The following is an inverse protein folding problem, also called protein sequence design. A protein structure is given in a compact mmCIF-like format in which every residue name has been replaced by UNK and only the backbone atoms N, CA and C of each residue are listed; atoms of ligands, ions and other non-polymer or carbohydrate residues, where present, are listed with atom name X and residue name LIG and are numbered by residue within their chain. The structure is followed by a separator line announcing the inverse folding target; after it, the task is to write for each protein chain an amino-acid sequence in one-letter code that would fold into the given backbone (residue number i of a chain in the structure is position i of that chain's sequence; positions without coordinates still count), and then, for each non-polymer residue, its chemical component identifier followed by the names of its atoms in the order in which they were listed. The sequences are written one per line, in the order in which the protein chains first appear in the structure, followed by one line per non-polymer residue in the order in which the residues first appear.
data_IF_974207731667
#
_entry.id   IF_974207731667
#
_cell.length_a   1.000
_cell.length_b   1.000
_cell.length_c   1.000
_cell.angle_alpha   90.00
_cell.angle_beta   90.00
_cell.angle_gamma   90.00
#
_symmetry.space_group_name_H-M   'P 1'
#
loop_
_entity.id
_entity.type
_entity.pdbx_description
1 polymer ?
#
# COMPACT_ATOMS: atom_id res chain seq x y z
N UNK A 1 -11.74 -12.72 23.68
CA UNK A 1 -12.27 -11.56 22.69
C UNK A 1 -11.23 -10.89 22.66
N UNK A 2 -10.60 -9.73 21.90
CA UNK A 2 -9.71 -9.21 21.95
C UNK A 2 -9.95 -7.67 22.69
N UNK A 3 -9.36 -6.88 23.63
CA UNK A 3 -10.00 -5.32 24.00
C UNK A 3 -10.34 -4.46 23.60
N UNK A 4 -9.76 -4.29 21.84
CA UNK A 4 -10.10 -4.02 21.02
C UNK A 4 -11.11 -4.20 20.10
N UNK A 5 -11.79 -4.89 20.25
CA UNK A 5 -13.13 -5.09 19.50
C UNK A 5 -14.42 -4.67 20.51
N UNK A 6 -14.27 -4.29 21.81
CA UNK A 6 -14.96 -3.59 23.23
C UNK A 6 -14.88 -2.43 22.72
N UNK A 7 -13.71 -1.46 22.24
CA UNK A 7 -13.50 -0.52 22.31
C UNK A 7 -14.18 -0.02 20.95
N UNK A 8 -13.82 -0.78 19.77
CA UNK A 8 -14.50 -0.54 18.53
C UNK A 8 -15.78 -0.27 18.58
N UNK A 9 -16.62 -1.76 19.68
CA UNK A 9 -18.08 -1.48 19.32
C UNK A 9 -18.70 -0.16 20.06
N UNK A 10 -17.57 0.66 21.10
CA UNK A 10 -18.26 2.00 22.03
C UNK A 10 -18.03 3.25 20.90
N UNK A 11 -16.79 3.12 20.12
CA UNK A 11 -17.05 3.63 19.40
C UNK A 11 -17.35 4.28 18.03
N UNK A 12 -17.49 3.16 17.58
CA UNK A 12 -19.16 3.21 16.59
C UNK A 12 -20.34 3.45 16.49
N UNK A 13 -20.52 3.00 17.73
CA UNK A 13 -21.97 3.53 18.79
C UNK A 13 -21.68 5.22 19.43
N UNK A 14 -20.69 5.35 19.59
CA UNK A 14 -20.64 7.15 19.67
C UNK A 14 -20.84 7.76 18.42
N UNK A 15 -20.00 7.40 17.23
CA UNK A 15 -19.48 8.12 16.68
C UNK A 15 -21.00 8.26 15.94
N UNK A 16 -22.31 7.05 15.71
CA UNK A 16 -23.24 7.03 14.93
C UNK A 16 -24.38 8.17 15.96
N UNK A 17 -24.32 8.68 16.96
CA UNK A 17 -24.88 9.41 17.57
C UNK A 17 -24.36 11.04 17.53
N UNK A 18 -22.73 11.29 17.00
CA UNK A 18 -22.54 12.57 16.94
C UNK A 18 -22.86 12.77 15.87
N UNK A 19 -23.45 13.97 15.64
CA UNK A 19 -23.46 14.64 14.12
C UNK A 19 -22.42 15.70 13.89
N UNK A 20 -21.89 15.56 12.70
CA UNK A 20 -20.98 16.39 12.27
C UNK A 20 -21.00 17.50 11.56
N UNK A 21 -20.90 18.28 12.26
CA UNK A 21 -21.32 20.13 11.42
C UNK A 21 -20.89 20.57 10.31
N UNK A 22 -19.53 20.02 9.92
CA UNK A 22 -19.23 20.54 8.32
C UNK A 22 -19.80 19.08 7.31
N UNK A 23 -20.31 19.66 6.15
CA UNK A 23 -20.47 18.86 4.93
C UNK A 23 -19.55 17.47 4.39
N UNK A 24 -19.68 16.53 4.14
CA UNK A 24 -19.24 15.54 3.85
C UNK A 24 -17.85 16.12 2.51
N UNK A 25 -16.59 16.18 2.91
CA UNK A 25 -15.80 16.73 2.22
C UNK A 25 -14.27 16.05 2.07
N UNK A 26 -13.87 15.46 1.03
CA UNK A 26 -12.68 14.83 0.84
C UNK A 26 -12.84 13.58 0.09
N UNK A 27 -12.13 13.01 -0.36
CA UNK A 27 -11.80 11.48 -0.71
C UNK A 27 -10.95 10.82 0.22
N UNK A 28 -11.06 9.68 0.74
CA UNK A 28 -10.01 8.38 0.90
C UNK A 28 -9.90 7.31 0.23
N UNK A 29 -8.59 7.26 -0.14
CA UNK A 29 -8.14 5.87 -0.95
C UNK A 29 -7.24 5.05 0.12
N UNK A 30 -8.09 3.94 0.59
CA UNK A 30 -7.05 3.06 1.80
C UNK A 30 -6.63 2.09 0.96
N UNK A 31 -4.79 1.73 0.90
CA UNK A 31 -4.42 0.86 0.68
C UNK A 31 -3.51 0.53 1.63
N UNK A 32 -3.64 -0.98 2.45
CA UNK A 32 -2.77 -1.20 3.44
C UNK A 32 -1.97 -1.92 3.24
N UNK A 33 -1.44 -2.36 2.03
CA UNK A 33 -0.41 -2.90 1.73
C UNK A 33 1.12 -2.72 2.03
N UNK A 34 1.99 -2.96 1.53
CA UNK A 34 3.48 -2.72 2.34
C UNK A 34 3.92 -1.68 0.87
N UNK A 35 5.45 -1.40 1.29
CA UNK A 35 6.00 -0.30 0.12
C UNK A 35 6.35 -0.99 -1.89
N UNK A 36 6.10 -2.16 -1.51
CA UNK A 36 5.79 -3.15 -3.01
C UNK A 36 4.98 -2.27 -3.61
N UNK A 37 3.51 -2.78 -3.07
CA UNK A 37 2.13 -2.39 -3.33
C UNK A 37 1.60 -0.78 -3.34
N UNK A 38 2.65 -0.05 -2.65
CA UNK A 38 2.05 1.34 -2.60
C UNK A 38 3.35 1.77 -4.17
N UNK A 39 4.40 1.46 -4.54
CA UNK A 39 5.09 1.47 -5.73
C UNK A 39 4.24 0.63 -6.85
N UNK A 40 3.68 -0.30 -6.67
CA UNK A 40 3.23 -0.95 -7.65
C UNK A 40 1.37 0.13 -7.60
N UNK A 41 0.46 0.55 -6.67
CA UNK A 41 -0.28 1.33 -6.97
C UNK A 41 -0.26 2.59 -7.78
N UNK A 42 1.02 3.13 -7.17
CA UNK A 42 1.31 4.29 -8.09
C UNK A 42 1.25 4.48 -9.89
N UNK A 43 1.67 3.53 -10.42
CA UNK A 43 1.13 3.25 -11.99
C UNK A 43 -0.13 3.38 -11.93
N UNK A 44 -1.15 3.35 -11.10
CA UNK A 44 -2.83 3.36 -11.60
C UNK A 44 -3.47 4.44 -10.60
N UNK A 45 -2.84 4.96 -9.73
CA UNK A 45 -3.22 5.63 -8.85
C UNK A 45 -4.45 7.47 -9.55
N UNK A 46 -3.76 7.71 -10.52
CA UNK A 46 -4.31 8.47 -11.21
C UNK A 46 -6.21 8.36 -11.84
N UNK A 47 -5.87 7.29 -12.21
CA UNK A 47 -7.09 6.36 -12.56
C UNK A 47 -8.38 6.18 -11.46
N UNK A 48 -7.40 6.98 -9.93
CA UNK A 48 -8.76 7.09 -8.81
C UNK A 48 -8.38 8.22 -8.26
N UNK A 49 -7.45 9.28 -8.21
CA UNK A 49 -7.76 10.76 -8.09
C UNK A 49 -8.63 11.20 -9.07
N UNK A 50 -9.08 10.81 -10.75
CA UNK A 50 -9.75 11.25 -11.10
C UNK A 50 -11.44 11.32 -10.55
N UNK A 51 -12.00 10.66 -9.64
CA UNK A 51 -12.89 10.61 -9.41
C UNK A 51 -13.49 11.65 -8.00
N UNK A 52 -12.25 12.30 -7.28
CA UNK A 52 -12.23 13.44 -7.14
C UNK A 52 -13.00 14.24 -7.71
N UNK A 53 -13.79 15.31 -6.98
CA UNK A 53 -14.32 16.68 -7.55
C UNK A 53 -13.04 17.71 -7.68
N UNK A 54 -13.72 18.54 -8.35
CA UNK A 54 -12.67 20.14 -8.66
C UNK A 54 -12.45 20.50 -7.09
N UNK A 55 -11.50 20.78 -6.85
CA UNK A 55 -11.03 21.19 -5.88
C UNK A 55 -11.11 20.08 -4.15
N UNK A 56 -11.37 18.83 -4.36
CA UNK A 56 -11.24 17.99 -3.55
C UNK A 56 -10.66 17.52 -3.25
N UNK A 57 -10.09 17.32 -1.96
CA UNK A 57 -8.91 16.85 -0.95
C UNK A 57 -9.22 15.56 -1.38
N UNK A 58 -7.88 14.76 -1.35
CA UNK A 58 -7.15 13.25 -1.67
C UNK A 58 -6.75 13.17 -0.87
N UNK A 59 -7.02 12.05 0.70
CA UNK A 59 -5.89 11.56 1.19
C UNK A 59 -5.36 9.55 0.85
N UNK A 60 -4.57 9.51 0.91
CA UNK A 60 -4.06 8.01 0.53
C UNK A 60 -3.67 7.59 1.90
N UNK A 61 -4.56 6.69 2.32
CA UNK A 61 -3.65 6.17 3.02
C UNK A 61 -3.23 4.74 3.13
N UNK A 62 -1.88 4.81 3.79
CA UNK A 62 -1.22 3.60 3.34
C UNK A 62 -0.16 3.00 4.88
N UNK A 63 0.29 1.51 4.69
CA UNK A 63 0.72 1.58 5.72
C UNK A 63 1.94 2.09 6.20
N UNK A 64 2.59 2.13 7.40
CA UNK A 64 4.23 2.90 8.00
C UNK A 64 4.78 2.16 6.88
N UNK A 65 6.05 3.29 6.48
CA UNK A 65 7.19 2.90 5.92
C UNK A 65 7.01 2.91 4.28
N UNK A 66 5.59 3.32 4.34
CA UNK A 66 4.96 3.31 2.68
C UNK A 66 5.14 4.41 2.12
N UNK A 67 5.08 5.69 3.01
CA UNK A 67 5.27 6.78 3.03
C UNK A 67 7.34 7.40 2.60
N UNK A 68 7.95 5.93 2.08
CA UNK A 68 8.83 6.69 1.88
C UNK A 68 9.52 6.32 0.04
N UNK A 69 8.16 5.81 -0.32
CA UNK A 69 7.70 6.07 -1.97
C UNK A 69 6.86 7.18 -2.16
N UNK A 70 6.44 7.67 -0.92
CA UNK A 70 4.97 8.69 -1.51
C UNK A 70 5.88 9.82 -2.61
N UNK A 71 6.94 9.84 -2.87
CA UNK A 71 7.06 11.41 -4.14
C UNK A 71 6.52 10.40 -5.65
N UNK A 72 6.01 8.88 -5.50
CA UNK A 72 5.88 8.08 -6.48
C UNK A 72 4.25 8.85 -6.77
N UNK A 73 4.01 9.39 -6.32
CA UNK A 73 2.38 9.82 -5.69
C UNK A 73 2.07 11.35 -6.57
N UNK A 74 0.98 11.62 -6.83
CA UNK A 74 0.44 12.53 -6.97
C UNK A 74 0.81 13.51 -6.03
N UNK A 75 0.97 15.47 -6.10
CA UNK A 75 1.79 16.22 -5.44
C UNK A 75 0.34 16.55 -4.67
N UNK A 76 -0.60 16.49 -4.99
CA UNK A 76 -1.98 16.68 -4.12
C UNK A 76 -2.68 16.23 -3.84
N UNK A 77 -1.85 14.99 -3.26
CA UNK A 77 -2.21 13.53 -2.71
C UNK A 77 -1.84 14.18 -0.67
N UNK A 78 -2.79 14.27 0.05
CA UNK A 78 -2.00 13.91 1.41
C UNK A 78 -1.75 12.12 1.99
N UNK A 79 -0.42 12.55 2.69
CA UNK A 79 -0.36 10.60 3.20
C UNK A 79 -0.51 10.95 4.10
N UNK A 80 -1.51 9.74 4.82
CA UNK A 80 -1.81 9.39 6.21
C UNK A 80 -1.15 7.73 6.31
N UNK A 81 -0.16 8.30 6.88
CA UNK A 81 0.48 6.80 7.35
C UNK A 81 -0.01 5.84 8.87
N UNK A 82 -0.33 4.66 8.45
CA UNK A 82 -1.14 4.00 9.72
C UNK A 82 -0.44 2.49 10.43
N UNK A 83 0.43 2.77 11.46
CA UNK A 83 0.93 1.90 12.23
C UNK A 83 0.11 0.41 12.48
N UNK A 84 0.06 -0.57 11.29
CA UNK A 84 -0.94 -1.49 11.49
C UNK A 84 -0.69 -2.49 12.78
N UNK A 85 0.35 -2.60 13.55
CA UNK A 85 1.09 -3.12 14.57
C UNK A 85 0.95 -2.72 15.64
N UNK A 86 1.19 -1.46 15.67
CA UNK A 86 0.48 -0.50 16.59
C UNK A 86 -1.04 -0.47 16.95
N UNK A 87 -1.63 -0.28 15.58
CA UNK A 87 -3.22 -0.03 15.10
C UNK A 87 -4.09 -1.45 16.07
N UNK A 88 -2.93 -2.45 16.46
CA UNK A 88 -3.38 -3.61 17.06
C UNK A 88 -3.22 -3.78 18.22
N UNK A 89 -2.58 -3.36 19.46
CA UNK A 89 -1.84 -3.20 20.17
C UNK A 89 -1.99 -2.27 21.11
N UNK A 90 -2.20 -0.86 20.40
CA UNK A 90 -2.05 0.03 21.29
C UNK A 90 -3.50 0.55 20.89
N UNK A 91 -4.02 0.42 22.02
CA UNK A 91 -6.02 1.08 22.49
C UNK A 91 -6.11 2.39 22.23
N UNK A 92 -5.01 3.57 22.52
CA UNK A 92 -4.85 4.90 23.00
C UNK A 92 -4.46 5.34 21.32
N UNK A 93 -3.92 4.84 20.42
CA UNK A 93 -3.25 4.55 19.07
C UNK A 93 -4.76 4.84 18.10
N UNK A 94 -5.20 3.27 18.12
CA UNK A 94 -6.37 3.12 17.91
C UNK A 94 -7.54 3.89 17.59
N UNK A 95 -8.01 3.83 19.05
CA UNK A 95 -9.25 5.04 18.92
C UNK A 95 -8.96 6.58 18.37
N UNK A 96 -7.44 7.16 18.93
CA UNK A 96 -7.41 8.41 18.10
C UNK A 96 -7.15 7.91 16.69
N UNK A 97 -6.72 7.12 15.69
CA UNK A 97 -7.08 6.99 14.66
C UNK A 97 -8.43 6.86 14.20
N UNK A 98 -8.93 6.28 14.08
CA UNK A 98 -10.37 6.09 14.04
C UNK A 98 -11.27 7.16 14.07
N UNK A 99 -10.76 7.80 15.62
CA UNK A 99 -11.66 8.92 15.61
C UNK A 99 -11.31 10.49 14.95
N UNK A 100 -10.20 10.61 14.52
CA UNK A 100 -9.54 11.91 13.09
C UNK A 100 -10.00 11.30 12.03
N UNK A 101 -10.29 9.65 11.78
CA UNK A 101 -10.84 9.57 10.31
C UNK A 101 -12.72 9.95 10.46
N UNK A 102 -13.33 9.36 11.29
CA UNK A 102 -14.74 9.92 11.78
C UNK A 102 -14.55 11.43 11.34
N UNK A 103 -13.55 12.31 12.39
CA UNK A 103 -13.84 14.12 12.24
C UNK A 103 -13.26 14.34 10.83
N UNK A 104 -12.52 13.54 9.85
CA UNK A 104 -12.23 14.08 8.23
C UNK A 104 -13.40 14.35 7.48
N UNK A 105 -14.55 13.51 8.01
CA UNK A 105 -15.98 13.64 7.39
C UNK A 105 -15.58 13.09 5.94
N UNK A 106 -15.09 12.43 5.52
CA UNK A 106 -15.25 11.73 4.03
C UNK A 106 -16.10 11.84 3.51
N UNK A 107 -16.49 12.62 1.96
CA UNK A 107 -17.27 11.93 0.99
C UNK A 107 -17.48 10.77 0.45
N UNK A 108 -16.00 10.44 0.35
CA UNK A 108 -16.02 9.07 -0.35
C UNK A 108 -14.41 8.52 -0.10
N UNK A 109 -15.12 7.41 0.35
CA UNK A 109 -13.59 6.03 0.59
C UNK A 109 -13.86 4.98 -0.29
N UNK A 110 -12.70 5.33 -0.89
CA UNK A 110 -12.06 4.01 -1.93
C UNK A 110 -11.29 3.03 -1.12
N UNK A 111 -11.72 1.65 -0.77
CA UNK A 111 -11.19 0.90 -0.32
C UNK A 111 -10.06 -0.20 -1.57
N UNK A 112 -8.97 0.13 -2.30
CA UNK A 112 -8.33 -0.52 -3.01
C UNK A 112 -8.06 -1.86 -2.90
N UNK A 113 -7.92 -2.37 -1.74
CA UNK A 113 -7.17 -3.21 -1.58
C UNK A 113 -8.16 -4.78 -1.60
N UNK A 114 -7.99 -5.54 -2.33
CA UNK A 114 -8.38 -7.17 -2.68
C UNK A 114 -8.28 -8.29 -1.28
N UNK A 115 -7.29 -8.04 -0.68
CA UNK A 115 -6.63 -8.98 0.47
C UNK A 115 -6.21 -7.66 1.48
N UNK A 116 -7.70 -8.21 2.40
CA UNK A 116 -8.32 -6.93 3.65
C UNK A 116 -8.19 -8.09 4.51
N UNK A 117 -7.76 -7.02 5.96
CA UNK A 117 -8.12 -7.81 7.40
C UNK A 117 -9.31 -7.15 8.17
N UNK A 118 -10.26 -7.91 8.28
CA UNK A 118 -11.67 -7.38 8.92
C UNK A 118 -11.65 -6.27 10.17
N UNK A 119 -10.61 -6.55 11.03
CA UNK A 119 -10.19 -6.02 12.34
C UNK A 119 -9.46 -4.83 12.28
N UNK A 120 -8.53 -4.33 10.85
CA UNK A 120 -7.56 -3.54 10.59
C UNK A 120 -8.07 -2.52 9.83
N UNK A 121 -7.64 -2.43 8.74
CA UNK A 121 -8.45 -1.96 7.49
C UNK A 121 -9.63 -1.38 6.95
N UNK A 122 -10.61 -2.81 7.43
CA UNK A 122 -12.19 -2.58 7.28
C UNK A 122 -12.45 -1.86 8.83
N UNK A 123 -11.83 -2.14 9.08
CA UNK A 123 -12.30 -1.06 10.78
C UNK A 123 -11.77 0.28 10.64
N UNK A 124 -11.05 0.60 9.61
CA UNK A 124 -10.24 2.06 9.65
C UNK A 124 -11.76 2.51 8.34
N UNK A 125 -11.69 1.87 7.41
CA UNK A 125 -13.06 2.02 6.36
C UNK A 125 -13.98 2.76 7.23
N UNK A 126 -14.25 1.26 8.13
CA UNK A 126 -15.84 1.53 8.89
C UNK A 126 -16.07 2.94 10.33
N UNK A 127 -15.13 2.92 10.38
CA UNK A 127 -14.93 4.22 11.20
C UNK A 127 -14.91 5.42 10.41
N UNK A 128 -14.65 5.66 8.85
CA UNK A 128 -14.81 6.87 8.77
C UNK A 128 -16.48 7.13 8.54
N UNK A 129 -17.63 6.29 8.07
CA UNK A 129 -18.66 7.00 8.24
C UNK A 129 -18.83 7.48 7.38
N UNK A 130 -17.98 7.56 5.89
CA UNK A 130 -18.31 8.19 4.94
C UNK A 130 -19.46 8.54 4.32
N UNK A 131 -20.36 9.32 3.37
CA UNK A 131 -21.31 9.11 2.60
C UNK A 131 -21.16 8.51 1.42
N UNK A 132 -20.02 8.21 1.00
CA UNK A 132 -20.52 7.18 -0.29
C UNK A 132 -19.05 6.11 0.58
N UNK A 133 -19.39 4.98 0.56
CA UNK A 133 -18.02 3.90 0.91
C UNK A 133 -18.22 2.94 -0.45
N UNK A 134 -16.60 2.76 -0.97
CA UNK A 134 -16.56 1.68 -2.19
C UNK A 134 -15.62 0.48 -1.76
N UNK A 135 -15.51 -0.23 -2.76
CA UNK A 135 -14.32 -1.31 -2.71
C UNK A 135 -14.78 -2.88 -3.64
N UNK A 136 -13.66 -3.59 -3.53
CA UNK A 136 -13.44 -4.53 -4.43
C UNK A 136 -13.96 -5.48 -3.01
N UNK A 137 -14.79 -6.55 -3.47
CA UNK A 137 -15.31 -7.72 -2.98
C UNK A 137 -14.26 -8.54 -2.18
N UNK A 138 -13.94 -8.59 -1.02
CA UNK A 138 -12.28 -9.50 -0.61
C UNK A 138 -12.11 -10.81 -1.10
N UNK A 139 -10.49 -11.33 -1.51
CA UNK A 139 -10.46 -12.17 -1.25
C UNK A 139 -10.85 -13.58 -0.39
N UNK A 140 -11.28 -14.45 -0.92
CA UNK A 140 -11.71 -15.44 0.10
C UNK A 140 -10.43 -15.87 1.30
N UNK A 141 -10.58 -15.13 2.60
CA UNK A 141 -9.27 -15.84 3.59
C UNK A 141 -10.25 -16.78 4.48
N UNK A 142 -10.06 -18.17 4.37
CA UNK A 142 -10.83 -19.42 5.21
C UNK A 142 -10.93 -18.60 7.06
N UNK A 143 -10.31 -18.15 7.51
CA UNK A 143 -9.71 -17.47 8.44
C UNK A 143 -10.43 -16.57 9.15
N UNK A 144 -11.05 -15.53 7.85
CA UNK A 144 -11.94 -13.98 8.48
C UNK A 144 -13.32 -13.95 7.56
N UNK A 145 -12.90 -15.36 6.76
CA UNK A 145 -14.37 -15.22 6.00
C UNK A 145 -15.77 -14.82 6.04
N UNK A 146 -16.22 -15.11 7.63
CA UNK A 146 -17.45 -14.58 8.61
C UNK A 146 -16.99 -12.90 8.58
N UNK A 147 -16.08 -12.94 9.00
CA UNK A 147 -16.40 -11.63 9.85
C UNK A 147 -15.91 -10.35 8.10
N UNK A 148 -15.36 -10.80 6.65
CA UNK A 148 -15.34 -10.11 5.80
C UNK A 148 -16.36 -10.01 5.24
N UNK A 149 -17.24 -11.17 5.52
CA UNK A 149 -18.72 -11.48 4.61
C UNK A 149 -19.60 -10.35 5.41
N UNK A 150 -19.53 -10.05 6.99
CA UNK A 150 -20.33 -9.30 7.84
C UNK A 150 -20.26 -7.87 7.19
N UNK A 151 -18.99 -7.71 7.07
CA UNK A 151 -17.98 -6.18 6.30
C UNK A 151 -18.73 -5.79 4.94
N UNK A 152 -18.51 -6.70 4.36
CA UNK A 152 -19.25 -6.10 2.98
C UNK A 152 -20.31 -5.13 3.41
N UNK A 153 -21.47 -5.18 4.41
CA UNK A 153 -22.11 -3.80 4.62
C UNK A 153 -21.30 -2.78 4.96
N UNK A 154 -20.47 -2.71 5.23
CA UNK A 154 -19.39 -1.23 5.10
C UNK A 154 -20.11 -0.54 4.25
N UNK A 155 -19.96 -0.78 2.82
CA UNK A 155 -19.45 -0.27 1.67
C UNK A 155 -21.21 -0.58 0.79
N UNK A 156 -21.27 0.85 0.48
CA UNK A 156 -22.78 0.93 -0.45
C UNK A 156 -22.82 0.18 -1.70
N UNK A 157 -21.24 0.12 -2.27
CA UNK A 157 -20.83 -0.14 -3.71
C UNK A 157 -19.68 -1.42 -3.28
N UNK A 158 -19.55 -2.87 -4.15
CA UNK A 158 -19.13 -3.45 -4.15
C UNK A 158 -18.72 -4.01 -5.72
N UNK A 159 -17.55 -3.76 -5.96
CA UNK A 159 -16.70 -4.37 -7.33
C UNK A 159 -16.35 -5.96 -7.34
N UNK A 160 -17.29 -6.60 -8.13
CA UNK A 160 -16.69 -8.35 -8.40
C UNK A 160 -15.30 -8.25 -8.97
N UNK A 161 -14.21 -8.37 -8.47
CA UNK A 161 -13.24 -8.48 -9.50
C UNK A 161 -12.74 -9.86 -10.14
N UNK A 162 -13.19 -11.01 -9.77
CA UNK A 162 -13.34 -12.31 -10.17
C UNK A 162 -12.46 -13.12 -9.50
N UNK A 163 -11.91 -14.25 -10.53
CA UNK A 163 -10.87 -15.08 -9.61
C UNK A 163 -9.71 -14.85 -8.90
N UNK A 164 -9.68 -15.21 -8.23
CA UNK A 164 -8.46 -14.84 -7.04
C UNK A 164 -6.52 -14.73 -7.88
N UNK A 165 -6.68 -15.28 -9.04
CA UNK A 165 -4.90 -15.55 -9.64
C UNK A 165 -5.06 -14.39 -10.74
N UNK A 166 -5.51 -13.18 -10.54
CA UNK A 166 -5.38 -11.69 -11.42
C UNK A 166 -4.39 -11.24 -10.65
N UNK A 167 -3.19 -10.86 -11.64
CA UNK A 167 -2.28 -9.54 -11.42
C UNK A 167 -2.95 -8.23 -10.84
N UNK A 168 -2.33 -7.59 -9.66
CA UNK A 168 -2.59 -7.00 -8.90
C UNK A 168 -3.14 -5.39 -9.99
N UNK A 169 -1.91 -5.04 -10.28
CA UNK A 169 -2.14 -3.88 -11.13
C UNK A 169 -3.64 -4.06 -12.14
N UNK A 170 -3.90 -4.70 -12.79
CA UNK A 170 -5.05 -5.32 -13.60
C UNK A 170 -6.02 -5.87 -12.85
N UNK A 171 -6.34 -6.18 -11.47
CA UNK A 171 -7.24 -6.02 -10.84
C UNK A 171 -7.64 -4.66 -10.49
N UNK A 172 -6.31 -3.32 -9.84
CA UNK A 172 -6.93 -1.81 -9.59
C UNK A 172 -7.70 -1.17 -10.99
N UNK A 173 -6.82 -1.24 -12.17
CA UNK A 173 -7.48 -0.97 -13.86
C UNK A 173 -8.87 -1.40 -13.97
N UNK A 174 -9.22 -2.27 -13.48
CA UNK A 174 -10.87 -3.25 -13.61
C UNK A 174 -11.49 -2.60 -12.77
N UNK A 175 -10.88 -2.27 -11.51
CA UNK A 175 -11.54 -1.72 -10.35
C UNK A 175 -11.85 0.19 -10.89
N UNK A 176 -10.94 0.95 -11.27
CA UNK A 176 -11.09 1.81 -11.56
C UNK A 176 -11.79 2.24 -12.72
N UNK A 177 -11.65 0.98 -13.72
CA UNK A 177 -13.00 1.81 -14.96
C UNK A 177 -14.51 1.10 -14.39
N UNK A 178 -14.66 0.00 -13.79
CA UNK A 178 -15.74 -0.07 -13.08
C UNK A 178 -16.46 1.13 -12.38
N UNK A 179 -15.42 1.62 -11.58
CA UNK A 179 -15.97 3.14 -11.08
C UNK A 179 -16.34 4.01 -11.51
N UNK A 180 -15.71 4.26 -13.18
CA UNK A 180 -16.32 5.26 -14.12
C UNK A 180 -17.19 4.81 -14.98
N UNK A 181 -17.56 4.10 -15.23
CA UNK A 181 -17.93 3.42 -16.44
C UNK A 181 -17.58 3.34 -17.61
N UNK A 182 -16.08 3.02 -17.70
CA UNK A 182 -15.53 3.19 -19.04
C UNK A 182 -14.76 1.46 -19.21
N UNK A 183 -14.23 1.50 -20.74
CA UNK A 183 -13.51 0.07 -21.39
C UNK A 183 -12.47 0.45 -20.29
N UNK A 184 -11.61 -0.63 -20.40
CA UNK A 184 -10.17 -0.71 -19.77
C UNK A 184 -9.55 -0.31 -21.34
N UNK A 185 -8.59 0.73 -21.57
CA UNK A 185 -7.51 0.55 -22.54
C UNK A 185 -6.25 -0.22 -21.82
N UNK A 186 -6.17 -1.26 -22.32
CA UNK A 186 -4.39 -1.82 -22.50
C UNK A 186 -3.89 -0.90 -23.10
N UNK A 187 -3.12 0.01 -22.15
CA UNK A 187 -2.12 0.92 -22.29
C UNK A 187 -0.29 0.33 -21.64
N UNK A 188 0.18 0.52 -21.97
CA UNK A 188 1.52 0.50 -21.30
C UNK A 188 1.45 1.50 -20.39
N UNK A 189 1.68 0.92 -18.94
CA UNK A 189 1.79 1.82 -17.77
C UNK A 189 3.34 2.09 -17.39
N UNK A 190 3.30 3.58 -17.30
CA UNK A 190 4.37 4.01 -17.01
C UNK A 190 4.48 5.05 -16.17
N UNK A 191 5.42 5.16 -14.85
CA UNK A 191 5.51 5.90 -14.05
C UNK A 191 5.78 7.79 -14.99
N UNK A 192 5.52 8.61 -14.25
CA UNK A 192 5.57 9.54 -14.96
C UNK A 192 6.85 10.57 -14.84
N UNK A 193 8.15 10.54 -15.24
CA UNK A 193 9.32 10.54 -14.88
C UNK A 193 9.92 11.82 -13.96
N UNK A 194 9.05 12.92 -14.00
CA UNK A 194 9.04 14.00 -13.33
C UNK A 194 9.04 14.15 -11.74
N UNK A 195 8.30 12.13 -11.50
CA UNK A 195 7.94 11.59 -9.77
C UNK A 195 9.37 11.24 -9.41
N UNK A 196 10.29 10.63 -11.06
CA UNK A 196 11.59 9.89 -10.01
C UNK A 196 12.30 10.86 -9.89
N UNK A 197 13.30 10.59 -8.69
CA UNK A 197 14.34 11.00 -8.47
C UNK A 197 15.39 11.50 -9.73
N UNK A 198 15.73 12.71 -9.71
CA UNK A 198 17.33 12.54 -10.88
C UNK A 198 18.04 11.16 -11.00
N UNK A 199 18.57 10.93 -11.97
CA UNK A 199 19.26 9.71 -12.15
C UNK A 199 21.11 9.70 -11.35
N UNK A 200 21.47 9.06 -10.77
CA UNK A 200 22.78 9.57 -10.36
C UNK A 200 23.41 8.64 -11.87
N UNK A 201 24.26 9.16 -12.45
CA UNK A 201 25.01 8.74 -13.40
C UNK A 201 26.33 7.89 -12.75
N UNK A 202 26.79 6.70 -13.28
CA UNK A 202 27.45 5.71 -12.76
C UNK A 202 28.59 6.10 -13.91
N UNK A 203 29.71 6.54 -13.93
CA UNK A 203 30.56 6.97 -15.32
C UNK A 203 30.93 5.44 -16.31
N UNK A 204 30.54 4.24 -15.50
CA UNK A 204 30.40 2.91 -15.69
C UNK A 204 29.34 2.36 -15.89
N UNK A 205 28.67 0.82 -16.57
CA UNK A 205 27.47 0.51 -17.05
C UNK A 205 27.17 -0.45 -15.37
N UNK A 206 26.34 0.25 -15.09
CA UNK A 206 25.80 -0.63 -13.42
C UNK A 206 24.65 -1.67 -13.48
N UNK A 207 25.17 -2.98 -13.02
CA UNK A 207 24.05 -3.44 -12.34
C UNK A 207 23.78 -3.39 -10.50
N UNK A 208 22.68 -3.76 -10.20
CA UNK A 208 21.97 -3.52 -9.50
C UNK A 208 21.98 -5.05 -8.82
N UNK A 209 22.01 -5.64 -7.29
CA UNK A 209 21.53 -6.46 -7.28
C UNK A 209 20.64 -6.31 -5.80
N UNK A 210 19.55 -7.08 -5.40
CA UNK A 210 18.74 -6.49 -4.16
C UNK A 210 18.33 -8.36 -3.82
N UNK A 211 20.06 -9.16 -2.87
CA UNK A 211 19.66 -10.21 -2.62
C UNK A 211 18.85 -10.65 -1.25
N UNK A 212 18.44 -9.66 -0.52
CA UNK A 212 17.76 -9.77 0.65
C UNK A 212 16.19 -10.07 0.97
N UNK A 213 15.65 -10.24 1.57
CA UNK A 213 14.08 -10.77 1.63
C UNK A 213 13.49 -11.02 2.94
N UNK A 214 12.52 -10.29 3.39
CA UNK A 214 12.50 -10.37 4.45
C UNK A 214 11.26 -11.99 4.96
N UNK A 215 11.35 -12.85 4.05
CA UNK A 215 11.37 -14.28 3.89
C UNK A 215 12.23 -14.93 3.58
N UNK A 216 13.09 -15.71 4.52
CA UNK A 216 14.15 -16.23 4.81
C UNK A 216 14.07 -17.32 2.82
N UNK A 217 13.43 -17.87 2.76
CA UNK A 217 13.12 -18.71 1.93
C UNK A 217 12.58 -18.73 0.07
N UNK A 218 13.15 -17.21 0.21
CA UNK A 218 13.40 -16.45 -1.52
C UNK A 218 14.30 -15.75 -1.35
N UNK A 219 15.34 -15.42 -0.41
CA UNK A 219 17.08 -15.14 -0.11
C UNK A 219 17.41 -16.81 -1.20
N UNK A 220 18.06 -16.47 -2.32
CA UNK A 220 19.14 -17.25 -2.89
C UNK A 220 20.56 -17.15 -1.59
N UNK A 221 21.36 -18.39 -1.62
CA UNK A 221 22.38 -18.37 -0.96
C UNK A 221 23.86 -17.56 -1.74
N UNK A 222 24.23 -16.53 -0.76
CA UNK A 222 25.83 -15.77 -1.30
C UNK A 222 26.31 -16.28 -2.46
N UNK A 223 26.77 -17.89 -1.95
CA UNK A 223 27.57 -18.24 -3.99
C UNK A 223 26.63 -18.39 -5.17
N UNK A 224 25.60 -18.11 -5.10
CA UNK A 224 24.63 -17.94 -6.49
C UNK A 224 24.97 -16.62 -6.35
N UNK A 225 24.89 -15.40 -5.94
CA UNK A 225 24.91 -13.85 -6.33
C UNK A 225 26.63 -14.29 -7.07
N UNK A 226 27.63 -14.62 -5.86
CA UNK A 226 29.09 -14.80 -6.48
C UNK A 226 29.20 -15.57 -7.79
N UNK A 227 28.71 -16.42 -8.23
CA UNK A 227 28.69 -17.14 -9.51
C UNK A 227 27.94 -16.25 -10.64
N UNK A 228 26.97 -15.49 -10.55
CA UNK A 228 26.39 -14.33 -11.15
C UNK A 228 27.06 -12.68 -11.10
N UNK A 229 27.91 -12.65 -10.20
CA UNK A 229 28.60 -11.49 -10.39
C UNK A 229 30.11 -11.78 -11.36
N UNK A 230 30.50 -13.23 -11.07
CA UNK A 230 31.55 -13.50 -11.96
C UNK A 230 30.95 -13.61 -13.44
N UNK A 231 29.91 -13.91 -13.79
CA UNK A 231 29.66 -13.40 -15.51
C UNK A 231 29.17 -12.23 -15.96
N UNK A 232 29.24 -11.54 -15.25
CA UNK A 232 29.29 -9.96 -15.54
C UNK A 232 30.49 -9.08 -16.36
N UNK A 233 30.48 -8.68 -17.02
CA UNK A 233 32.09 -8.10 -17.38
C UNK A 233 32.65 -6.84 -16.77
N UNK A 234 34.12 -6.91 -16.22
CA UNK A 234 34.78 -5.97 -15.86
C UNK A 234 34.32 -4.84 -15.50
N UNK A 235 33.95 -3.78 -17.08
CA UNK A 235 33.79 -3.00 -16.96
C UNK A 235 32.32 -2.20 -16.42
N UNK A 236 31.86 -3.04 -15.95
CA UNK A 236 30.46 -2.62 -15.28
C UNK A 236 30.88 -2.47 -13.31
N UNK A 237 29.83 -1.33 -13.14
CA UNK A 237 29.84 -1.46 -11.55
C UNK A 237 28.85 -2.22 -10.89
N UNK A 238 29.02 -2.85 -9.90
CA UNK A 238 27.84 -3.56 -9.07
C UNK A 238 27.58 -2.97 -8.01
N UNK A 239 26.38 -3.01 -7.59
CA UNK A 239 25.63 -2.22 -6.29
C UNK A 239 24.70 -3.31 -6.07
N UNK A 240 25.26 -3.73 -4.66
CA UNK A 240 24.35 -4.51 -3.56
C UNK A 240 23.38 -4.04 -2.75
N UNK A 241 22.60 -3.45 -3.44
CA UNK A 241 21.28 -2.83 -2.71
C UNK A 241 20.98 -3.18 -1.33
N UNK A 242 20.46 -2.69 -0.10
CA UNK A 242 19.61 -2.99 0.78
C UNK A 242 19.72 -1.91 2.02
N UNK A 243 18.99 -2.16 2.91
CA UNK A 243 19.09 -1.30 4.42
C UNK A 243 20.23 -1.61 5.28
N UNK A 244 20.96 -0.59 6.06
CA UNK A 244 21.71 -1.53 7.31
C UNK A 244 21.07 -2.86 7.80
N UNK A 245 20.10 -2.72 8.35
CA UNK A 245 19.27 -3.78 9.01
C UNK A 245 19.32 -5.10 7.97
N UNK A 246 19.14 -4.59 6.46
CA UNK A 246 19.16 -6.03 6.30
C UNK A 246 20.61 -6.59 6.31
N UNK A 247 21.50 -5.86 6.01
CA UNK A 247 23.00 -6.53 6.03
C UNK A 247 23.22 -6.75 7.57
N UNK A 248 22.80 -6.20 8.73
CA UNK A 248 23.09 -7.21 9.96
C UNK A 248 22.83 -8.05 10.19
N UNK A 249 21.36 -8.53 9.55
CA UNK A 249 20.75 -9.41 9.63
C UNK A 249 20.97 -10.60 8.65
N UNK A 250 21.79 -10.37 7.82
CA UNK A 250 22.15 -11.59 6.81
C UNK A 250 23.57 -10.69 6.21
N UNK A 251 24.82 -11.09 7.72
CA UNK A 251 26.08 -10.89 7.21
C UNK A 251 26.65 -11.73 6.26
N UNK A 252 26.24 -13.00 6.51
CA UNK A 252 26.62 -13.48 5.30
C UNK A 252 26.88 -13.27 3.79
N UNK A 253 26.00 -12.39 3.76
CA UNK A 253 26.25 -11.61 2.32
C UNK A 253 27.31 -10.88 2.23
N UNK A 254 27.89 -10.20 3.23
CA UNK A 254 29.57 -9.13 3.55
C UNK A 254 30.31 -9.91 2.46
N UNK A 255 30.74 -11.37 2.17
CA UNK A 255 31.45 -12.29 1.33
C UNK A 255 31.53 -11.66 -0.69
N UNK A 256 30.20 -10.49 -0.45
CA UNK A 256 29.86 -10.28 -1.97
C UNK A 256 31.18 -8.54 -2.11
N UNK A 257 31.13 -8.06 -0.91
CA UNK A 257 31.64 -6.76 -1.04
C UNK A 257 33.58 -7.39 -1.07
N UNK A 258 33.95 -8.35 -0.90
CA UNK A 258 35.55 -9.04 -1.41
C UNK A 258 35.53 -8.67 -3.04
N UNK A 259 34.64 -8.96 -3.78
CA UNK A 259 34.71 -8.98 -4.90
C UNK A 259 34.78 -7.71 -5.61
N UNK A 260 35.84 -7.25 -6.74
CA UNK A 260 36.14 -6.12 -7.59
C UNK A 260 35.02 -5.58 -7.80
N UNK A 261 35.03 -4.72 -7.95
CA UNK A 261 33.83 -3.40 -8.44
C UNK A 261 32.64 -3.81 -7.55
N UNK A 262 32.29 -4.39 -6.91
CA UNK A 262 31.21 -4.38 -5.82
C UNK A 262 31.20 -3.45 -4.88
N UNK A 263 29.89 -2.89 -4.63
CA UNK A 263 29.99 -1.95 -3.36
C UNK A 263 28.62 -2.16 -2.74
N UNK A 264 28.21 -1.73 -1.75
CA UNK A 264 26.90 -1.64 -0.81
C UNK A 264 26.42 -0.39 -1.05
N UNK A 265 25.46 -0.26 -1.23
CA UNK A 265 24.36 0.88 -1.03
C UNK A 265 23.43 0.85 -0.54
#
# INVERSE_FOLDING_TARGET
MKLYHIQDKYLFFSHRRRTRQKAPKGMLLISSGGIGDTVLFSFVVEKFTNLAKHDEPITFLCNQGSEKVSFLLPKNITILNVDFQRLRRDLAYRKSTMTNLFEANFRLVIHTDHVRHPDMDEALAKACQAKEAIAMKPRNWSKYSRKLEANLKIYDRLFDSGVTKKDKIRRWLDFAAWLKHEEIESRILKLPKERLPSPTRDPAPLVVIHPYSAVREKQFPPSLYQAIIQCIPDNYNIAISGTASDRDHNSEFEILGEIPNVRFE
#
